data_IF_971344380366
#
_entry.id   IF_971344380366
#
_cell.length_a   1.000
_cell.length_b   1.000
_cell.length_c   1.000
_cell.angle_alpha   90.00
_cell.angle_beta   90.00
_cell.angle_gamma   90.00
#
_symmetry.space_group_name_H-M   'P 1'
#
loop_
_entity.id
_entity.type
_entity.pdbx_description
1 polymer ?
#
# COMPACT_ATOMS: atom_id res chain seq x y z
N UNK A 1 13.66 -19.71 -14.82
CA UNK A 1 13.25 -18.00 -15.04
C UNK A 1 14.36 -17.72 -13.61
N UNK A 2 14.66 -16.66 -14.00
CA UNK A 2 16.23 -16.00 -12.66
C UNK A 2 15.22 -15.68 -11.77
N UNK A 3 15.93 -15.58 -10.49
CA UNK A 3 15.05 -15.32 -9.06
C UNK A 3 15.26 -13.74 -9.29
N UNK A 4 16.70 -13.51 -9.53
CA UNK A 4 16.83 -11.78 -9.47
C UNK A 4 15.89 -11.34 -10.40
N UNK A 5 15.48 -11.70 -11.88
CA UNK A 5 14.49 -11.17 -12.94
C UNK A 5 12.77 -10.97 -12.27
N UNK A 6 12.39 -11.87 -11.73
CA UNK A 6 11.46 -12.03 -11.01
C UNK A 6 10.91 -10.85 -9.91
N UNK A 7 12.26 -11.00 -8.71
CA UNK A 7 12.42 -9.79 -8.01
C UNK A 7 12.23 -8.60 -8.55
N UNK A 8 13.12 -8.04 -9.12
CA UNK A 8 13.07 -7.28 -9.66
C UNK A 8 11.51 -6.78 -10.65
N UNK A 9 11.20 -7.66 -11.09
CA UNK A 9 9.66 -7.60 -11.94
C UNK A 9 8.72 -7.22 -11.10
N UNK A 10 8.98 -8.18 -9.88
CA UNK A 10 7.71 -7.42 -8.95
C UNK A 10 8.06 -6.02 -7.85
N UNK A 11 9.16 -5.67 -7.98
CA UNK A 11 9.68 -4.74 -7.22
C UNK A 11 9.00 -3.37 -8.42
N UNK A 12 9.20 -3.40 -9.56
CA UNK A 12 8.89 -2.58 -10.31
C UNK A 12 7.06 -1.75 -10.34
N UNK A 13 6.24 -3.71 -10.39
CA UNK A 13 5.26 -3.48 -9.90
C UNK A 13 4.90 -2.43 -8.49
N UNK A 14 5.59 -2.97 -7.69
CA UNK A 14 4.79 -2.05 -6.50
C UNK A 14 5.54 -0.55 -6.58
N UNK A 15 6.23 0.04 -7.36
CA UNK A 15 6.61 0.84 -8.03
C UNK A 15 5.70 1.39 -8.71
N UNK A 16 5.04 1.21 -9.29
CA UNK A 16 3.76 1.49 -10.29
C UNK A 16 2.75 2.03 -9.38
N UNK A 17 2.54 0.45 -8.16
CA UNK A 17 1.08 0.55 -7.62
C UNK A 17 1.42 2.53 -6.79
N UNK A 18 2.40 2.46 -6.09
CA UNK A 18 2.73 3.33 -5.15
C UNK A 18 2.72 5.14 -6.05
N UNK A 19 2.49 5.21 -7.15
CA UNK A 19 2.05 6.33 -7.73
C UNK A 19 0.82 6.13 -7.48
N UNK A 20 -0.41 5.55 -7.30
CA UNK A 20 -1.97 5.70 -7.19
C UNK A 20 -2.16 6.29 -6.18
N UNK A 21 -1.28 5.95 -4.61
CA UNK A 21 -1.51 6.78 -3.31
C UNK A 21 -1.04 8.02 -3.64
N UNK A 22 -0.38 8.79 -4.64
CA UNK A 22 0.18 9.98 -4.69
C UNK A 22 -0.67 10.51 -5.48
N UNK A 23 -1.28 9.91 -6.58
CA UNK A 23 -2.16 10.15 -7.22
C UNK A 23 -4.03 10.80 -6.72
N UNK A 24 -4.17 10.09 -5.83
CA UNK A 24 -5.40 10.19 -4.72
C UNK A 24 -4.77 11.08 -3.85
N UNK A 25 -3.81 11.26 -2.89
CA UNK A 25 -3.28 12.45 -2.15
C UNK A 25 -3.45 13.78 -2.83
N UNK A 26 -2.85 13.66 -4.01
CA UNK A 26 -2.92 14.94 -5.06
C UNK A 26 -4.84 15.42 -5.05
N UNK A 27 -5.28 14.17 -5.28
CA UNK A 27 -6.66 14.59 -5.22
C UNK A 27 -7.62 15.23 -3.85
N UNK A 28 -7.12 14.42 -2.84
CA UNK A 28 -7.83 14.91 -1.70
C UNK A 28 -6.50 16.31 -1.04
N UNK A 29 -5.78 16.71 -1.61
CA UNK A 29 -4.96 17.98 -1.60
C UNK A 29 -5.99 19.08 -2.38
N UNK A 30 -6.10 18.93 -3.54
CA UNK A 30 -7.01 19.73 -4.40
C UNK A 30 -8.59 19.67 -3.59
N UNK A 31 -9.15 18.57 -3.23
CA UNK A 31 -10.72 18.81 -2.68
C UNK A 31 -9.97 19.62 -1.44
N UNK A 32 -9.12 19.90 -0.40
CA UNK A 32 -9.09 20.39 0.32
C UNK A 32 -9.12 22.09 0.00
N UNK A 33 -8.60 22.56 -1.11
CA UNK A 33 -8.11 23.69 -1.41
C UNK A 33 -9.04 24.35 -2.10
N UNK A 34 -9.86 23.39 -2.73
CA UNK A 34 -11.54 23.67 -3.05
C UNK A 34 -12.45 23.81 -2.14
N UNK A 35 -12.53 23.34 -0.88
CA UNK A 35 -13.55 23.47 0.27
C UNK A 35 -13.09 24.91 1.02
N UNK A 36 -11.87 25.06 0.98
CA UNK A 36 -11.49 26.46 1.60
C UNK A 36 -11.69 27.44 0.89
N UNK A 37 -11.64 27.64 -0.46
CA UNK A 37 -12.00 28.46 -1.49
C UNK A 37 -13.35 28.67 -2.13
N UNK A 38 -14.12 27.51 -1.92
CA UNK A 38 -15.09 27.21 -2.49
C UNK A 38 -16.23 27.60 -1.67
N UNK A 39 -16.13 26.94 -0.12
CA UNK A 39 -17.06 26.56 0.52
C UNK A 39 -17.98 27.38 0.98
N UNK A 40 -18.92 27.35 0.82
CA UNK A 40 -19.66 28.85 1.33
C UNK A 40 -20.56 28.43 2.95
N UNK A 41 -20.45 26.94 3.00
CA UNK A 41 -21.67 26.43 4.15
C UNK A 41 -20.30 25.74 5.11
N UNK A 42 -21.02 25.78 6.20
CA UNK A 42 -20.09 25.13 7.47
C UNK A 42 -19.80 23.64 7.63
N UNK A 43 -20.63 22.97 6.89
CA UNK A 43 -20.50 21.39 6.19
C UNK A 43 -18.90 21.67 5.08
N UNK A 44 -19.17 22.50 4.18
CA UNK A 44 -17.90 22.16 3.17
C UNK A 44 -16.61 22.87 4.08
N UNK A 45 -16.48 23.61 4.59
CA UNK A 45 -15.44 24.45 5.69
C UNK A 45 -15.24 23.35 6.84
N UNK A 46 -15.87 22.65 7.45
CA UNK A 46 -15.24 21.18 8.01
C UNK A 46 -14.74 19.81 7.46
N UNK A 47 -14.63 20.00 6.14
CA UNK A 47 -13.93 19.06 5.40
C UNK A 47 -12.63 19.75 4.64
N UNK A 48 -12.12 20.81 4.79
CA UNK A 48 -10.92 21.21 4.56
C UNK A 48 -9.82 20.66 5.26
N UNK A 49 -9.98 20.67 6.69
CA UNK A 49 -8.35 20.13 7.65
C UNK A 49 -8.65 18.73 7.32
N UNK A 50 -9.44 17.61 7.49
CA UNK A 50 -9.74 16.13 6.71
C UNK A 50 -9.20 15.76 5.73
N UNK A 51 -9.79 16.77 4.67
CA UNK A 51 -9.30 16.18 3.27
C UNK A 51 -7.85 16.53 3.34
N UNK A 52 -7.10 17.68 3.81
CA UNK A 52 -5.72 17.98 4.02
C UNK A 52 -5.08 17.10 4.87
N UNK A 53 -5.61 16.40 5.92
CA UNK A 53 -4.75 15.64 6.55
C UNK A 53 -4.74 14.19 5.90
N UNK A 54 -5.82 13.89 5.46
CA UNK A 54 -5.39 12.81 4.49
C UNK A 54 -5.14 12.70 2.88
N UNK A 55 -5.00 13.63 2.80
CA UNK A 55 -3.88 13.95 1.28
C UNK A 55 -2.41 14.06 1.66
N UNK A 56 -1.95 14.63 3.08
CA UNK A 56 -1.23 14.43 3.40
C UNK A 56 -0.35 13.02 3.98
N UNK A 57 -1.07 12.14 4.54
CA UNK A 57 -0.86 10.94 4.80
C UNK A 57 -0.55 10.03 3.76
N UNK A 58 -1.37 10.14 2.79
CA UNK A 58 -1.63 9.32 1.39
C UNK A 58 -0.18 9.76 0.64
N UNK A 59 0.12 10.95 0.49
CA UNK A 59 1.24 11.51 0.17
C UNK A 59 2.79 10.91 0.86
N UNK A 60 2.92 10.99 1.95
CA UNK A 60 4.30 10.41 3.06
C UNK A 60 3.93 8.75 2.67
N UNK A 61 2.36 8.02 2.40
CA UNK A 61 2.71 6.64 2.33
C UNK A 61 3.29 6.38 0.81
N UNK A 62 2.64 6.88 -0.39
CA UNK A 62 3.04 7.07 -1.56
C UNK A 62 4.34 7.31 -2.21
N UNK A 63 4.80 8.74 -1.16
CA UNK A 63 6.21 8.80 -1.38
C UNK A 63 7.44 7.87 -0.80
N UNK A 64 6.93 7.12 0.33
CA UNK A 64 8.21 6.75 1.23
C UNK A 64 8.09 5.30 0.94
N UNK A 65 7.17 4.93 0.29
CA UNK A 65 6.82 3.23 -0.23
C UNK A 65 7.88 3.41 -1.69
N UNK A 66 7.46 4.75 -2.42
CA UNK A 66 8.22 4.69 -3.41
C UNK A 66 9.50 4.86 -3.54
N UNK A 67 10.27 5.92 -2.73
CA UNK A 67 11.28 5.43 -2.52
C UNK A 67 12.07 4.25 -1.96
N UNK A 68 11.76 3.69 -1.07
CA UNK A 68 11.96 2.31 -0.60
C UNK A 68 11.90 1.26 -1.56
N UNK A 69 10.74 1.12 -2.49
CA UNK A 69 10.89 0.30 -3.38
C UNK A 69 11.93 0.15 -4.85
N UNK A 70 12.13 1.49 -4.96
CA UNK A 70 12.92 2.05 -5.44
C UNK A 70 14.81 1.44 -5.37
N UNK A 71 14.71 1.83 -3.77
CA UNK A 71 16.24 1.73 -3.30
C UNK A 71 16.31 -0.03 -3.40
N UNK A 72 14.93 -0.35 -3.20
CA UNK A 72 15.28 -2.04 -3.36
C UNK A 72 15.85 -2.74 -4.65
N UNK A 73 14.97 -2.39 -5.48
CA UNK A 73 15.45 -2.34 -7.10
C UNK A 73 16.80 -2.47 -7.13
N UNK A 74 17.75 -1.78 -6.84
CA UNK A 74 19.13 -1.20 -6.89
C UNK A 74 20.07 -2.26 -5.75
N UNK A 75 19.30 -2.49 -4.63
CA UNK A 75 19.74 -3.53 -3.80
C UNK A 75 19.82 -5.11 -4.16
N UNK A 76 19.06 -5.62 -4.77
CA UNK A 76 18.34 -6.64 -5.32
C UNK A 76 19.98 -7.26 -6.33
N UNK A 77 20.06 -6.47 -6.91
CA UNK A 77 21.96 -6.79 -7.74
C UNK A 77 22.73 -7.00 -7.09
N UNK A 78 23.34 -6.16 -6.35
CA UNK A 78 24.22 -6.49 -5.47
C UNK A 78 24.27 -7.61 -4.64
N UNK A 79 23.14 -7.83 -4.06
CA UNK A 79 22.78 -9.00 -3.08
C UNK A 79 22.90 -10.18 -3.52
N UNK A 80 22.09 -9.77 -4.44
CA UNK A 80 22.06 -11.19 -5.78
C UNK A 80 23.75 -11.79 -6.39
N UNK A 81 24.36 -10.78 -6.50
CA UNK A 81 25.84 -11.14 -7.22
C UNK A 81 26.79 -11.54 -5.70
N UNK A 82 26.36 -11.36 -4.97
CA UNK A 82 26.76 -11.34 -3.39
C UNK A 82 26.88 -13.02 -2.59
N UNK A 83 25.84 -13.28 -2.48
CA UNK A 83 25.46 -14.61 -2.34
C UNK A 83 23.93 -15.53 -2.81
N UNK A 84 23.85 -15.66 -4.13
CA UNK A 84 22.62 -16.28 -4.61
C UNK A 84 21.23 -16.84 -3.87
N UNK A 85 22.20 -17.70 -3.05
CA UNK A 85 21.44 -18.61 -2.01
C UNK A 85 21.10 -17.70 -0.87
N UNK A 86 21.11 -16.81 -0.30
CA UNK A 86 21.11 -16.17 1.04
C UNK A 86 20.48 -15.20 0.60
N UNK A 87 20.08 -14.70 -0.98
CA UNK A 87 19.17 -13.83 -1.45
C UNK A 87 17.84 -14.50 -1.49
N UNK A 88 18.19 -15.45 -1.94
CA UNK A 88 16.56 -16.35 -2.15
C UNK A 88 15.73 -16.43 -1.51
N UNK A 89 16.92 -16.85 0.03
CA UNK A 89 16.03 -17.05 1.23
C UNK A 89 15.42 -16.05 1.75
N UNK A 90 16.31 -14.73 1.87
CA UNK A 90 15.77 -13.49 2.38
C UNK A 90 14.55 -13.02 1.35
N UNK A 91 14.62 -13.19 0.23
CA UNK A 91 13.11 -12.73 -0.80
C UNK A 91 11.80 -14.09 0.04
N UNK A 92 12.45 -14.85 0.11
CA UNK A 92 10.92 -16.00 0.65
C UNK A 92 10.04 -15.72 1.92
N UNK A 93 11.54 -15.55 3.18
CA UNK A 93 11.12 -14.60 4.26
C UNK A 93 10.63 -13.18 4.45
N UNK A 94 11.14 -12.84 3.17
CA UNK A 94 10.57 -11.00 3.23
C UNK A 94 9.15 -11.35 2.72
N UNK A 95 8.94 -11.62 1.61
CA UNK A 95 7.43 -12.14 0.97
C UNK A 95 6.08 -12.51 2.30
N UNK A 96 6.72 -13.86 2.76
CA UNK A 96 5.73 -14.33 3.77
C UNK A 96 5.87 -13.42 5.10
N UNK A 97 6.59 -12.58 5.28
CA UNK A 97 6.39 -11.18 6.34
C UNK A 97 5.23 -10.71 5.47
N UNK A 98 5.28 -10.01 4.82
CA UNK A 98 4.44 -8.65 3.70
C UNK A 98 3.53 -9.67 3.57
N UNK A 99 3.19 -10.57 3.33
CA UNK A 99 1.73 -11.08 3.16
C UNK A 99 1.19 -11.11 3.82
N UNK A 100 1.85 -11.76 5.51
CA UNK A 100 1.21 -11.50 7.10
C UNK A 100 0.73 -10.20 7.39
N UNK A 101 1.52 -9.50 7.36
CA UNK A 101 1.10 -7.95 6.96
C UNK A 101 -0.18 -7.38 6.29
N UNK A 102 -0.14 -7.43 4.93
CA UNK A 102 -1.31 -7.32 4.42
C UNK A 102 -2.64 -8.22 4.99
N UNK A 103 -2.49 -9.54 5.00
CA UNK A 103 -3.47 -9.92 5.38
C UNK A 103 -3.91 -9.60 7.30
N UNK A 104 -3.42 -9.02 7.71
CA UNK A 104 -3.48 -8.02 9.16
C UNK A 104 -4.32 -6.38 9.10
N UNK A 105 -3.77 -5.89 7.94
CA UNK A 105 -4.44 -4.98 7.48
C UNK A 105 -5.93 -5.04 6.81
N UNK A 106 -6.25 -6.27 5.75
CA UNK A 106 -7.56 -6.72 5.52
C UNK A 106 -8.14 -7.17 6.55
N UNK A 107 -7.74 -7.35 7.37
CA UNK A 107 -8.61 -8.09 8.64
C UNK A 107 -9.28 -6.81 9.61
N UNK A 108 -7.76 -5.79 9.77
CA UNK A 108 -8.43 -4.55 10.72
C UNK A 108 -9.05 -3.28 10.25
N UNK A 109 -8.62 -3.48 8.61
CA UNK A 109 -9.21 -2.22 7.74
C UNK A 109 -10.66 -2.28 7.89
N UNK A 110 -11.91 -3.18 7.56
CA UNK A 110 -12.76 -3.10 7.38
C UNK A 110 -13.80 -3.08 8.66
N UNK A 111 -13.06 -3.63 10.07
CA UNK A 111 -13.86 -3.46 11.01
C UNK A 111 -13.40 -1.72 11.50
N UNK A 112 -12.75 -0.93 11.33
CA UNK A 112 -12.51 0.66 10.84
C UNK A 112 -13.51 1.38 10.35
N UNK A 113 -13.59 0.66 9.59
CA UNK A 113 -15.16 0.98 8.17
C UNK A 113 -16.01 0.65 8.85
N UNK A 114 -16.66 -0.07 9.10
CA UNK A 114 -17.55 -0.36 9.86
C UNK A 114 -17.83 0.40 10.95
N UNK A 115 -16.72 0.39 12.08
CA UNK A 115 -17.07 1.72 13.25
C UNK A 115 -17.19 3.14 12.90
N UNK A 116 -16.49 3.69 11.70
CA UNK A 116 -16.29 4.64 11.09
C UNK A 116 -17.91 5.25 10.21
N UNK A 117 -18.56 4.11 9.94
CA UNK A 117 -19.76 4.17 9.07
C UNK A 117 -21.20 4.32 10.09
N UNK A 118 -20.97 3.30 11.22
CA UNK A 118 -21.66 3.41 12.09
C UNK A 118 -21.94 4.67 13.06
N UNK A 119 -20.42 5.41 13.13
CA UNK A 119 -20.19 6.83 13.70
C UNK A 119 -20.57 7.86 13.25
N UNK A 120 -20.70 8.09 11.54
CA UNK A 120 -21.88 8.75 10.93
C UNK A 120 -22.99 9.15 11.26
N UNK A 121 -23.53 7.82 12.02
CA UNK A 121 -25.26 7.49 11.71
C UNK A 121 -25.92 8.41 13.22
N UNK A 122 -24.86 8.47 14.52
CA UNK A 122 -25.02 8.98 15.12
C UNK A 122 -24.74 10.48 15.47
N UNK A 123 -23.48 10.83 15.09
CA UNK A 123 -22.66 11.81 15.13
C UNK A 123 -23.59 13.25 14.15
N UNK A 124 -23.40 14.41 15.24
CA UNK A 124 -24.35 15.59 14.28
C UNK A 124 -23.67 16.64 13.72
N UNK A 125 -22.30 16.99 14.57
CA UNK A 125 -21.56 17.86 14.03
C UNK A 125 -21.06 17.83 12.61
N UNK A 126 -20.69 18.77 11.80
CA UNK A 126 -20.16 18.89 10.38
C UNK A 126 -18.75 18.55 10.69
N UNK A 127 -17.99 18.53 11.68
CA UNK A 127 -16.66 18.00 11.51
C UNK A 127 -16.21 16.99 11.66
N UNK A 128 -16.96 16.40 13.04
CA UNK A 128 -16.94 14.49 13.15
C UNK A 128 -17.58 13.75 11.51
N UNK A 129 -18.70 13.98 10.79
CA UNK A 129 -18.57 13.51 10.22
C UNK A 129 -18.28 13.78 8.97
N UNK A 130 -17.10 15.19 9.15
CA UNK A 130 -16.26 15.51 7.71
C UNK A 130 -15.50 14.29 7.76
N UNK A 131 -14.62 14.21 9.39
CA UNK A 131 -13.93 13.18 9.76
C UNK A 131 -13.67 12.01 9.44
N UNK A 132 -15.06 11.33 9.82
CA UNK A 132 -15.37 9.94 9.23
C UNK A 132 -15.52 9.85 8.12
N UNK A 133 -16.03 10.57 7.40
CA UNK A 133 -16.22 10.22 5.58
C UNK A 133 -14.78 10.27 4.77
N UNK A 134 -14.30 11.36 5.09
CA UNK A 134 -12.63 11.43 4.89
C UNK A 134 -12.04 10.04 5.13
N UNK A 135 -12.15 9.83 6.31
CA UNK A 135 -11.38 8.70 6.87
C UNK A 135 -11.51 7.24 5.97
N UNK A 136 -13.10 6.94 5.82
CA UNK A 136 -13.75 5.91 5.30
C UNK A 136 -13.07 5.82 3.79
N UNK A 137 -12.99 7.56 3.02
CA UNK A 137 -12.39 7.37 1.68
C UNK A 137 -11.29 6.78 1.43
N UNK A 138 -10.43 7.75 2.69
CA UNK A 138 -8.91 7.23 2.60
C UNK A 138 -8.78 5.45 2.68
N UNK A 139 -9.50 4.81 3.66
CA UNK A 139 -9.35 3.62 3.95
C UNK A 139 -9.69 2.44 2.86
N UNK A 140 -10.93 3.19 2.01
CA UNK A 140 -11.20 2.36 0.79
C UNK A 140 -10.17 2.93 -0.21
N UNK A 141 -8.99 4.07 -0.29
CA UNK A 141 -8.16 3.80 -1.47
C UNK A 141 -6.95 2.83 -1.05
N UNK A 142 -6.83 2.87 0.65
CA UNK A 142 -5.78 2.01 0.89
C UNK A 142 -5.96 0.82 0.41
N UNK A 143 -7.54 0.25 0.58
CA UNK A 143 -7.69 -1.37 0.53
C UNK A 143 -7.26 -1.61 -1.04
N UNK A 144 -8.34 -0.35 -2.18
CA UNK A 144 -7.55 -0.73 -3.15
C UNK A 144 -6.79 -0.84 -3.90
N UNK A 145 -5.67 -0.32 -3.68
CA UNK A 145 -4.24 -0.28 -3.42
C UNK A 145 -3.65 -1.76 -3.51
N UNK A 146 -3.57 -1.72 -1.41
CA UNK A 146 -3.13 -3.32 -1.28
C UNK A 146 -3.99 -4.06 -1.73
N UNK A 147 -5.02 -4.60 -1.84
CA UNK A 147 -5.54 -6.12 -2.73
C UNK A 147 -4.80 -5.93 -3.74
N UNK A 148 -4.72 -5.03 -4.75
CA UNK A 148 -3.61 -5.26 -5.83
C UNK A 148 -2.38 -6.02 -5.59
N UNK A 149 -1.85 -5.06 -4.47
CA UNK A 149 -0.19 -5.35 -3.93
C UNK A 149 -0.47 -6.80 -3.41
N UNK A 150 -1.24 -6.94 -2.47
CA UNK A 150 -1.01 -8.62 -1.67
C UNK A 150 -1.30 -9.62 -3.01
N UNK A 151 -2.36 -9.07 -4.14
CA UNK A 151 -2.24 -9.92 -4.92
C UNK A 151 -1.34 -10.78 -5.57
N UNK A 152 -0.50 -9.74 -6.01
CA UNK A 152 1.10 -9.79 -6.50
C UNK A 152 2.09 -9.82 -5.60
N UNK A 153 2.09 -9.84 -4.66
CA UNK A 153 3.23 -10.44 -3.62
C UNK A 153 3.02 -12.15 -3.57
N UNK A 154 1.71 -12.82 -3.08
CA UNK A 154 1.41 -13.77 -3.46
C UNK A 154 1.68 -14.65 -4.39
N UNK A 155 1.54 -14.05 -5.77
CA UNK A 155 1.81 -14.91 -6.92
C UNK A 155 3.74 -14.71 -7.01
N UNK A 156 4.32 -13.53 -6.87
CA UNK A 156 6.01 -13.49 -6.38
C UNK A 156 6.08 -14.61 -5.37
N UNK A 157 5.69 -15.12 -4.43
CA UNK A 157 6.26 -16.03 -3.21
C UNK A 157 5.85 -17.47 -3.76
N UNK A 158 4.76 -17.67 -4.58
CA UNK A 158 4.03 -18.79 -5.11
C UNK A 158 5.32 -19.07 -5.99
N UNK A 159 5.60 -18.32 -6.65
CA UNK A 159 6.84 -18.40 -7.87
C UNK A 159 8.30 -18.94 -7.31
N UNK A 160 8.59 -17.92 -6.26
CA UNK A 160 9.74 -18.50 -5.48
C UNK A 160 9.79 -19.78 -4.99
N UNK A 161 8.65 -20.12 -3.89
CA UNK A 161 8.85 -21.37 -3.97
C UNK A 161 9.02 -22.65 -4.63
N UNK A 162 8.00 -22.65 -6.05
CA UNK A 162 8.28 -23.67 -7.14
C UNK A 162 9.58 -23.74 -7.40
N UNK A 163 10.70 -22.31 -7.42
CA UNK A 163 11.61 -22.80 -8.10
C UNK A 163 12.34 -22.91 -6.98
N UNK A 164 12.61 -23.30 -5.56
CA UNK A 164 13.16 -23.82 -4.53
C UNK A 164 13.29 -24.77 -4.74
N UNK A 165 11.91 -25.74 -4.79
CA UNK A 165 11.60 -27.15 -5.21
C UNK A 165 12.31 -27.49 -6.36
N UNK A 166 12.51 -27.27 -7.32
CA UNK A 166 12.79 -27.36 -8.58
C UNK A 166 14.65 -27.57 -8.70
N UNK A 167 15.23 -26.51 -7.80
CA UNK A 167 16.44 -26.53 -7.39
C UNK A 167 16.85 -28.14 -6.53
N UNK A 168 16.07 -28.06 -5.38
CA UNK A 168 16.02 -29.45 -4.65
C UNK A 168 15.68 -30.28 -5.43
N UNK A 169 15.37 -30.49 -5.70
CA UNK A 169 14.76 -31.99 -6.82
C UNK A 169 16.10 -31.84 -7.71
N UNK A 170 16.82 -31.02 -8.67
CA UNK A 170 17.96 -31.10 -9.45
C UNK A 170 19.06 -31.49 -8.75
N UNK A 171 19.90 -31.33 -7.51
CA UNK A 171 20.81 -31.03 -7.02
C UNK A 171 20.54 -32.71 -6.05
N UNK A 172 19.69 -33.22 -5.95
CA UNK A 172 19.43 -34.72 -4.96
C UNK A 172 19.47 -35.78 -6.39
N UNK A 173 19.42 -35.45 -7.83
CA UNK A 173 19.98 -36.53 -9.12
C UNK A 173 21.63 -36.50 -9.27
#
# INVERSE_FOLDING_TARGET
>A
MDVLKLAIEWAKAEVLSTRFFIFFAIGFLIASVGFWQLGKTDLAKAYIIPTLVVGVLLLIIGSGTNYANNKRIKQFEKDFNSDEIAFYQSEIQRSESTIKQFVAVFKIVPIVIIIAALLILYVKTPTWRAICITTLSMLMVILFIDGNALSRIENYHKALKFLDLKNKTTNKM
#
